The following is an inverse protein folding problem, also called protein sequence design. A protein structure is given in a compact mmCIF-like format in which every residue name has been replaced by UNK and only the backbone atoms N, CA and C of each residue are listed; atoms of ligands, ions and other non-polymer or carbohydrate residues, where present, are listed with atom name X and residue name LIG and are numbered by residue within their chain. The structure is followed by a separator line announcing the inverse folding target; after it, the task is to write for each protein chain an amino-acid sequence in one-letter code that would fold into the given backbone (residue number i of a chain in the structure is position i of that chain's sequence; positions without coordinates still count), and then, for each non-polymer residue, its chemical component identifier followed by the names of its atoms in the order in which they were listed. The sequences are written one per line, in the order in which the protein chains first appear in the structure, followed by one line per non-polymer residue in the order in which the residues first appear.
data_IF_588311377264
#
_entry.id   IF_588311377264
#
_cell.length_a   1.000
_cell.length_b   1.000
_cell.length_c   1.000
_cell.angle_alpha   90.00
_cell.angle_beta   90.00
_cell.angle_gamma   90.00
#
_symmetry.space_group_name_H-M   'P 1'
#
loop_
_entity.id
_entity.type
_entity.pdbx_description
1 polymer ?
#
# COMPACT_ATOMS: atom_id res chain seq x y z
N UNK A 1 -3.19 29.17 -47.18
CA UNK A 1 -2.23 29.47 -45.82
C UNK A 1 -2.79 28.87 -44.84
N UNK A 2 -2.70 27.25 -44.82
CA UNK A 2 -3.23 26.76 -43.90
C UNK A 2 -2.04 26.43 -42.96
N UNK A 3 -2.16 26.88 -41.46
CA UNK A 3 -0.96 26.59 -40.62
C UNK A 3 -1.71 24.71 -39.34
N UNK A 4 -1.70 23.67 -40.10
CA UNK A 4 -1.96 22.41 -39.35
C UNK A 4 -1.40 22.44 -38.21
N UNK A 5 -1.72 22.76 -36.91
CA UNK A 5 -1.29 22.59 -35.51
C UNK A 5 -1.49 21.12 -34.85
N UNK A 6 -0.48 20.80 -34.84
CA UNK A 6 -0.16 18.96 -33.97
C UNK A 6 -0.44 19.30 -32.78
N UNK A 7 -1.05 18.57 -32.33
CA UNK A 7 -1.14 18.47 -30.97
C UNK A 7 -0.28 17.52 -30.40
N UNK A 8 0.62 17.90 -29.54
CA UNK A 8 1.59 16.62 -29.32
C UNK A 8 0.95 16.01 -27.58
N UNK A 9 0.15 15.05 -28.12
CA UNK A 9 -0.49 13.92 -26.77
C UNK A 9 1.19 13.45 -25.79
N UNK A 10 0.95 13.93 -25.30
CA UNK A 10 1.63 13.91 -24.03
C UNK A 10 1.68 12.34 -23.36
N UNK A 11 2.05 11.02 -23.99
CA UNK A 11 2.07 10.02 -23.39
C UNK A 11 2.55 10.16 -21.79
N UNK A 12 1.94 10.07 -20.58
CA UNK A 12 2.21 9.72 -19.16
C UNK A 12 2.44 8.46 -19.04
N UNK A 13 4.03 7.87 -19.64
CA UNK A 13 3.94 6.75 -18.93
C UNK A 13 4.35 6.50 -17.28
N UNK A 14 3.13 5.81 -16.85
CA UNK A 14 3.17 5.99 -15.44
C UNK A 14 4.19 5.04 -14.99
N UNK A 15 5.16 5.24 -14.81
CA UNK A 15 6.24 4.34 -14.29
C UNK A 15 6.33 4.60 -12.69
N UNK A 16 5.83 2.84 -12.05
CA UNK A 16 6.08 2.76 -10.78
C UNK A 16 7.42 3.18 -10.63
N UNK A 17 7.76 4.63 -9.84
CA UNK A 17 9.42 4.88 -9.74
C UNK A 17 9.35 4.66 -8.48
N UNK A 18 9.55 4.07 -7.67
CA UNK A 18 10.27 4.61 -6.15
C UNK A 18 11.66 5.09 -6.75
N UNK A 19 11.79 6.54 -6.09
CA UNK A 19 13.06 6.83 -6.19
C UNK A 19 14.20 6.48 -5.66
N UNK A 20 15.42 6.66 -5.87
CA UNK A 20 16.63 6.22 -5.56
C UNK A 20 16.82 7.00 -4.49
N UNK A 21 16.94 6.46 -3.27
CA UNK A 21 18.24 7.20 -2.18
C UNK A 21 19.58 7.40 -2.57
N UNK A 22 20.11 8.61 -3.57
CA UNK A 22 21.74 8.75 -3.56
C UNK A 22 22.00 9.34 -1.75
N UNK A 23 23.52 8.13 -1.72
CA UNK A 23 24.29 8.82 -0.93
C UNK A 23 24.79 9.59 -0.94
N UNK A 24 25.16 10.26 0.58
CA UNK A 24 25.66 11.44 1.07
C UNK A 24 27.00 10.88 1.62
N UNK A 25 28.66 10.55 1.00
CA UNK A 25 29.95 11.18 1.58
C UNK A 25 30.27 10.42 3.02
N UNK A 26 31.55 9.59 2.77
CA UNK A 26 31.83 8.84 3.56
C UNK A 26 33.21 9.83 4.33
N UNK A 27 33.51 9.68 5.37
CA UNK A 27 34.50 10.57 6.03
C UNK A 27 35.45 9.78 7.07
N UNK A 28 37.11 9.38 7.40
CA UNK A 28 36.78 8.42 8.39
C UNK A 28 37.93 8.93 10.08
N UNK A 29 37.45 7.88 10.96
CA UNK A 29 38.45 7.42 11.46
C UNK A 29 38.24 8.38 13.37
N UNK A 30 37.81 8.01 14.27
CA UNK A 30 38.69 7.97 15.19
C UNK A 30 38.34 6.46 15.94
N UNK A 31 38.97 6.21 16.49
CA UNK A 31 39.19 4.70 17.46
C UNK A 31 39.25 5.60 18.87
N UNK A 32 38.62 5.12 19.87
CA UNK A 32 38.61 4.95 21.10
C UNK A 32 38.04 4.17 21.90
N UNK A 33 38.19 3.11 22.81
CA UNK A 33 37.63 2.18 24.11
C UNK A 33 37.16 2.67 25.02
N UNK A 34 35.97 2.40 25.67
CA UNK A 34 35.92 1.95 27.29
C UNK A 34 34.54 1.42 27.29
N UNK A 35 34.78 0.25 27.94
CA UNK A 35 33.77 -0.59 29.43
C UNK A 35 32.53 -0.47 29.17
N UNK A 36 31.86 -1.49 28.77
CA UNK A 36 30.86 -2.00 29.54
C UNK A 36 30.43 -1.41 30.96
N UNK A 37 28.74 -1.33 30.19
CA UNK A 37 27.70 -1.70 31.45
C UNK A 37 26.92 -2.29 30.66
N UNK A 38 26.73 -3.22 31.27
CA UNK A 38 25.36 -4.42 31.01
C UNK A 38 23.93 -3.27 31.66
N UNK A 39 23.59 -2.42 30.50
CA UNK A 39 22.07 -2.63 30.86
C UNK A 39 21.31 -3.36 29.69
N UNK A 40 20.31 -4.25 30.27
CA UNK A 40 19.58 -5.16 29.57
C UNK A 40 18.66 -4.43 28.92
N UNK A 41 19.23 -4.12 27.49
CA UNK A 41 17.69 -3.22 26.81
C UNK A 41 17.04 -4.66 26.60
N UNK A 42 16.25 -4.88 27.19
CA UNK A 42 14.82 -6.14 26.36
C UNK A 42 14.66 -5.25 25.18
N UNK A 43 15.18 -5.86 24.18
CA UNK A 43 14.80 -5.56 22.75
C UNK A 43 13.14 -6.44 22.61
N UNK A 44 12.36 -5.79 23.46
CA UNK A 44 11.15 -5.64 22.65
C UNK A 44 10.91 -5.55 21.54
N UNK A 45 11.18 -6.81 20.79
CA UNK A 45 10.68 -7.06 19.58
C UNK A 45 9.32 -6.68 19.39
N UNK A 46 9.43 -5.37 18.51
CA UNK A 46 7.65 -5.05 18.41
C UNK A 46 7.16 -5.72 17.52
N UNK A 47 6.07 -7.04 18.16
CA UNK A 47 5.33 -7.93 17.20
C UNK A 47 4.38 -7.59 16.62
N UNK A 48 4.68 -7.07 15.22
CA UNK A 48 3.55 -6.42 14.18
C UNK A 48 2.70 -5.55 14.39
N UNK A 49 2.82 -4.78 15.43
CA UNK A 49 2.19 -3.40 15.68
C UNK A 49 2.88 -2.46 14.82
N UNK A 50 2.10 -1.65 13.56
CA UNK A 50 2.18 -0.58 12.91
C UNK A 50 1.78 0.60 13.40
N UNK A 51 2.33 1.96 13.26
CA UNK A 51 1.83 3.16 14.47
C UNK A 51 0.36 3.12 14.22
N UNK A 52 -0.64 4.07 14.98
CA UNK A 52 -1.81 4.85 14.42
C UNK A 52 -1.88 5.13 13.81
N UNK A 53 -3.10 4.89 12.75
CA UNK A 53 -3.29 5.53 11.70
C UNK A 53 -4.90 6.83 11.85
N UNK A 54 -5.24 6.55 13.38
CA UNK A 54 -5.93 7.43 13.88
C UNK A 54 -4.90 9.07 14.44
N UNK A 55 -4.22 8.80 14.48
CA UNK A 55 -3.33 10.20 15.10
C UNK A 55 -3.43 11.39 14.77
N UNK A 56 -3.17 12.44 14.56
CA UNK A 56 -2.95 14.01 13.63
C UNK A 56 -1.77 13.76 13.26
N UNK A 57 -1.40 13.88 12.12
CA UNK A 57 -0.23 13.96 11.75
C UNK A 57 0.57 12.38 11.23
N UNK A 58 -0.39 11.57 11.40
CA UNK A 58 -0.03 10.12 10.82
C UNK A 58 1.44 10.25 11.52
N UNK A 59 1.90 9.74 12.41
CA UNK A 59 3.11 9.19 13.16
C UNK A 59 3.56 8.13 12.62
N UNK A 60 4.72 8.01 11.81
CA UNK A 60 5.74 7.17 11.27
C UNK A 60 5.28 6.89 9.71
N UNK A 61 4.12 7.11 8.95
CA UNK A 61 3.71 7.05 8.28
C UNK A 61 4.00 7.76 6.97
N UNK A 62 3.94 7.77 5.92
CA UNK A 62 4.05 9.14 4.71
C UNK A 62 3.57 8.64 3.87
N UNK A 63 2.92 9.67 3.33
CA UNK A 63 2.58 10.01 2.15
C UNK A 63 2.85 9.90 0.83
N UNK A 64 2.76 9.38 -0.27
CA UNK A 64 3.45 9.20 -2.01
C UNK A 64 2.16 9.71 -2.45
N UNK A 65 3.05 10.77 -3.42
CA UNK A 65 1.77 10.88 -4.55
C UNK A 65 2.21 10.74 -5.60
N UNK A 66 1.43 10.22 -5.93
CA UNK A 66 1.27 9.68 -8.12
C UNK A 66 1.01 10.37 -9.11
N UNK A 67 -0.43 10.78 -8.74
CA UNK A 67 -0.98 11.72 -9.51
C UNK A 67 -1.91 12.80 -8.11
N UNK A 68 -1.45 13.56 -7.76
CA UNK A 68 -2.47 14.27 -7.26
C UNK A 68 -2.23 13.66 -5.64
N UNK A 69 -3.30 14.28 -4.78
CA UNK A 69 -3.57 13.87 -3.54
C UNK A 69 -4.52 13.84 -2.93
N UNK A 70 -4.94 12.40 -2.50
CA UNK A 70 -5.99 12.02 -1.97
C UNK A 70 -6.04 12.28 -0.32
N UNK A 71 -7.26 13.28 0.29
CA UNK A 71 -7.41 13.46 1.34
C UNK A 71 -7.41 12.28 2.46
N UNK A 72 -6.40 12.41 3.37
CA UNK A 72 -6.32 11.73 4.64
C UNK A 72 -6.64 12.22 5.69
N UNK A 73 -7.92 11.77 6.64
CA UNK A 73 -8.32 12.77 7.90
C UNK A 73 -8.41 11.53 8.69
N UNK A 74 -7.73 11.17 10.15
CA UNK A 74 -7.54 10.86 10.84
C UNK A 74 -8.80 10.94 12.01
N UNK A 75 -9.30 10.32 12.08
CA UNK A 75 -10.61 10.01 12.95
C UNK A 75 -10.23 9.20 14.49
N UNK A 76 -9.78 10.04 15.26
CA UNK A 76 -9.46 9.23 17.03
C UNK A 76 -10.30 8.99 17.40
N UNK A 77 -11.57 9.65 17.84
CA UNK A 77 -12.78 9.02 18.47
C UNK A 77 -13.29 8.38 17.86
N UNK A 78 -13.46 7.64 16.26
CA UNK A 78 -13.66 6.71 15.78
C UNK A 78 -12.95 5.72 15.62
N UNK A 79 -11.59 5.70 15.92
CA UNK A 79 -10.38 5.28 15.43
C UNK A 79 -10.36 4.65 14.27
N UNK A 80 -10.84 5.70 13.37
CA UNK A 80 -10.83 5.27 12.13
C UNK A 80 -9.96 6.36 11.24
N UNK A 81 -9.36 6.37 9.66
CA UNK A 81 -8.95 6.77 9.12
C UNK A 81 -9.74 7.11 7.82
N UNK A 82 -10.00 7.99 7.84
CA UNK A 82 -10.76 8.60 6.17
C UNK A 82 -10.12 8.41 5.10
N UNK A 83 -10.50 8.60 3.77
CA UNK A 83 -9.49 8.80 2.60
C UNK A 83 -10.70 8.94 1.92
N UNK A 84 -10.07 10.05 1.07
CA UNK A 84 -11.22 10.76 0.16
C UNK A 84 -10.48 11.12 -1.20
N UNK A 85 -10.74 10.59 -2.40
CA UNK A 85 -9.86 10.34 -3.42
C UNK A 85 -11.08 11.59 -4.88
N UNK A 86 -10.91 12.03 -5.46
CA UNK A 86 -11.20 12.71 -6.15
C UNK A 86 -10.47 13.13 -7.49
N UNK A 87 -10.42 12.01 -8.52
CA UNK A 87 -9.48 11.99 -9.64
C UNK A 87 -8.03 12.25 -8.96
N UNK A 88 -7.41 11.70 -8.23
CA UNK A 88 -6.56 11.23 -7.35
C UNK A 88 -5.11 10.25 -7.33
N UNK A 89 -4.22 10.20 -7.30
CA UNK A 89 -3.84 9.08 -6.47
C UNK A 89 -2.45 9.42 -5.37
N UNK A 90 -2.68 9.06 -4.27
CA UNK A 90 -1.51 9.61 -2.82
C UNK A 90 -1.77 7.95 -2.25
N UNK A 91 -0.62 7.58 -1.83
CA UNK A 91 -0.73 6.51 -0.38
C UNK A 91 -0.45 6.82 1.02
N UNK A 92 -0.35 6.22 1.91
CA UNK A 92 -0.05 6.14 3.36
C UNK A 92 1.13 5.40 3.26
N UNK A 93 2.39 5.14 3.54
CA UNK A 93 3.32 4.04 3.50
C UNK A 93 4.02 4.01 4.94
N UNK A 94 4.07 2.77 5.22
CA UNK A 94 4.82 3.20 6.49
C UNK A 94 6.15 1.50 6.33
N UNK A 95 7.12 1.99 6.43
CA UNK A 95 8.26 1.32 6.12
C UNK A 95 9.37 0.82 6.83
N UNK A 96 8.43 -0.47 7.45
CA UNK A 96 9.57 -1.13 8.58
C UNK A 96 9.24 -2.64 7.95
N UNK A 97 10.47 -3.38 8.16
CA UNK A 97 10.42 -5.08 7.94
C UNK A 97 9.38 -5.41 9.06
N UNK A 98 8.66 -6.32 8.66
CA UNK A 98 8.02 -7.51 9.37
C UNK A 98 8.37 -8.91 8.91
N UNK A 99 8.91 -9.62 9.94
CA UNK A 99 8.92 -10.78 10.00
C UNK A 99 7.46 -11.45 10.26
N UNK A 100 7.01 -12.08 8.69
CA UNK A 100 6.10 -12.89 8.12
C UNK A 100 6.07 -14.27 8.43
N UNK A 101 7.20 -14.84 9.17
CA UNK A 101 7.07 -16.11 9.79
C UNK A 101 6.88 -16.09 11.12
N UNK A 102 7.45 -15.20 11.84
CA UNK A 102 6.38 -15.01 13.42
C UNK A 102 5.14 -14.45 13.15
N UNK A 103 4.24 -13.55 12.22
CA UNK A 103 3.44 -12.84 12.28
C UNK A 103 2.94 -12.73 10.83
N UNK A 104 2.48 -14.24 10.25
CA UNK A 104 2.28 -14.28 8.81
C UNK A 104 0.84 -13.40 8.37
N UNK A 105 0.12 -13.56 9.32
CA UNK A 105 -1.40 -12.77 9.33
C UNK A 105 -1.35 -11.11 9.52
N UNK A 106 -2.32 -10.62 8.22
CA UNK A 106 -2.27 -9.09 8.54
C UNK A 106 -3.92 -8.99 8.68
N UNK A 107 -4.01 -8.26 9.29
CA UNK A 107 -5.82 -8.20 9.75
C UNK A 107 -6.27 -6.39 9.47
N UNK A 108 -7.33 -6.24 9.23
CA UNK A 108 -7.65 -4.70 8.81
C UNK A 108 -9.02 -4.62 9.04
N UNK A 109 -9.53 -3.22 8.87
CA UNK A 109 -11.20 -3.43 9.05
C UNK A 109 -11.00 -2.05 7.70
N UNK A 110 -12.22 -2.59 6.77
CA UNK A 110 -12.52 -1.24 6.02
C UNK A 110 -13.72 -0.84 5.92
N UNK A 111 -14.17 0.51 5.36
CA UNK A 111 -15.96 0.79 5.03
C UNK A 111 -15.52 1.28 3.67
N UNK A 112 -16.15 1.03 3.24
CA UNK A 112 -16.53 1.64 1.39
C UNK A 112 -17.56 2.50 1.37
N UNK A 113 -17.66 3.49 0.63
CA UNK A 113 -19.02 3.92 0.75
C UNK A 113 -19.79 4.20 -0.84
N UNK A 114 -18.65 3.86 -1.81
CA UNK A 114 -19.12 3.64 -3.28
C UNK A 114 -18.26 2.73 -3.89
N UNK A 115 -18.25 1.80 -5.53
CA UNK A 115 -17.35 1.40 -6.01
C UNK A 115 -17.48 1.95 -7.17
N UNK A 116 -16.79 2.18 -7.87
CA UNK A 116 -16.21 2.80 -9.21
C UNK A 116 -16.98 1.98 -10.49
N UNK A 117 -17.92 3.10 -11.36
CA UNK A 117 -18.52 2.32 -12.48
C UNK A 117 -17.64 2.14 -13.54
N UNK A 118 -18.14 1.37 -14.21
CA UNK A 118 -17.60 1.11 -16.20
C UNK A 118 -15.76 1.41 -15.96
N UNK A 119 -15.13 0.74 -14.71
CA UNK A 119 -13.44 0.59 -14.85
C UNK A 119 -13.70 -1.00 -15.34
N UNK A 120 -12.40 -1.26 -15.75
CA UNK A 120 -11.75 -3.13 -16.22
C UNK A 120 -10.94 -2.72 -15.07
N UNK A 121 -10.63 -3.32 -14.05
CA UNK A 121 -9.59 -3.25 -13.10
C UNK A 121 -8.42 -4.43 -13.38
N UNK A 122 -8.21 -4.93 -14.56
CA UNK A 122 -7.16 -5.59 -15.57
C UNK A 122 -6.38 -4.85 -16.21
N UNK A 123 -7.42 -3.14 -16.72
CA UNK A 123 -6.54 -2.89 -17.81
C UNK A 123 -6.20 -1.48 -17.42
N UNK A 124 -4.97 -0.79 -17.07
CA UNK A 124 -4.03 0.52 -16.70
C UNK A 124 -5.23 1.65 -16.58
N UNK A 125 -6.55 1.78 -17.80
CA UNK A 125 -7.68 2.46 -17.68
C UNK A 125 -8.72 2.82 -16.09
N UNK A 126 -8.35 1.42 -15.69
CA UNK A 126 -9.16 1.12 -14.35
C UNK A 126 -8.52 0.51 -13.33
N UNK A 127 -7.28 1.04 -13.45
CA UNK A 127 -6.27 0.88 -12.02
C UNK A 127 -6.90 1.58 -11.03
N UNK A 128 -7.94 1.43 -10.94
CA UNK A 128 -8.30 2.39 -9.41
C UNK A 128 -9.39 1.46 -8.54
N UNK A 129 -9.37 2.40 -7.83
CA UNK A 129 -9.61 1.28 -5.87
C UNK A 129 -10.12 1.56 -5.05
N UNK A 130 -11.68 1.64 -4.51
CA UNK A 130 -12.03 2.50 -3.08
C UNK A 130 -11.17 2.01 -2.26
N UNK A 131 -10.65 1.10 -2.32
CA UNK A 131 -10.35 0.54 -0.95
C UNK A 131 -8.97 -0.21 -1.26
N UNK A 132 -7.75 0.09 -0.89
CA UNK A 132 -6.70 -0.97 -0.93
C UNK A 132 -5.48 -0.58 0.13
N UNK A 133 -5.04 -1.92 0.14
CA UNK A 133 -3.51 -2.18 1.40
C UNK A 133 -3.09 -2.89 0.58
N UNK A 134 -1.66 -2.12 1.00
CA UNK A 134 0.03 -2.85 0.07
C UNK A 134 0.52 -3.60 1.09
N UNK A 135 1.05 -5.01 0.51
CA UNK A 135 2.13 -5.37 0.94
C UNK A 135 3.22 -5.67 0.42
N UNK A 136 4.60 -4.58 0.58
CA UNK A 136 5.76 -4.75 -0.16
C UNK A 136 6.74 -5.32 -0.12
N UNK A 137 7.45 -6.35 -0.76
CA UNK A 137 9.08 -6.23 -0.54
C UNK A 137 10.12 -6.06 -1.01
N UNK A 138 11.02 -5.33 -0.76
CA UNK A 138 11.67 -4.51 -1.77
C UNK A 138 12.52 -5.89 -1.96
N UNK A 139 13.12 -5.53 -3.92
CA UNK A 139 14.01 -6.42 -4.07
C UNK A 139 15.71 -6.18 -3.16
N UNK A 140 15.75 -6.10 -2.72
CA UNK A 140 17.10 -5.43 -1.55
C UNK A 140 17.91 -4.48 -2.33
N UNK A 141 19.43 -4.40 -3.23
CA UNK A 141 20.02 -4.10 -4.02
C UNK A 141 19.11 -3.52 -5.71
N UNK A 142 18.30 -4.66 -6.18
CA UNK A 142 17.85 -4.79 -7.11
C UNK A 142 16.24 -4.39 -7.35
N UNK A 143 16.28 -3.03 -7.27
CA UNK A 143 14.68 -2.27 -7.51
C UNK A 143 14.12 -2.65 -7.68
N UNK A 144 14.28 -3.57 -8.99
CA UNK A 144 13.20 -4.00 -10.07
C UNK A 144 12.53 -5.27 -9.84
N UNK A 145 13.07 -6.23 -8.80
CA UNK A 145 12.93 -6.86 -7.64
C UNK A 145 11.51 -6.87 -7.02
N UNK A 146 11.63 -5.57 -6.67
CA UNK A 146 10.38 -4.97 -6.04
C UNK A 146 8.87 -5.79 -5.77
N UNK A 147 8.24 -6.19 -5.48
CA UNK A 147 7.11 -7.20 -5.61
C UNK A 147 5.99 -6.51 -4.20
N UNK A 148 4.96 -6.78 -4.75
CA UNK A 148 3.91 -6.30 -3.89
C UNK A 148 2.86 -6.88 -4.06
N UNK A 149 1.83 -7.60 -2.66
CA UNK A 149 0.56 -8.09 -3.01
C UNK A 149 -0.56 -7.13 -2.55
N UNK A 150 -1.93 -6.23 -3.18
CA UNK A 150 -2.14 -5.52 -3.17
C UNK A 150 -3.60 -6.34 -3.16
N UNK A 151 -4.37 -5.83 -1.36
CA UNK A 151 -5.85 -6.38 -1.07
C UNK A 151 -6.84 -5.05 -1.39
N UNK A 152 -7.61 -5.45 -2.55
CA UNK A 152 -8.22 -4.47 -3.08
C UNK A 152 -9.64 -4.66 -2.42
N UNK A 153 -10.57 -3.74 -2.43
CA UNK A 153 -11.67 -3.94 -2.81
C UNK A 153 -12.26 -3.72 -4.14
N UNK A 154 -12.57 -4.12 -4.80
CA UNK A 154 -12.81 -4.73 -6.27
C UNK A 154 -14.14 -3.78 -6.85
N UNK A 155 -14.56 -3.07 -7.80
CA UNK A 155 -15.80 -2.83 -8.53
C UNK A 155 -16.22 -3.81 -8.68
N UNK A 156 -16.14 -4.50 -9.73
CA UNK A 156 -16.43 -5.13 -10.78
C UNK A 156 -15.86 -6.96 -10.72
N UNK A 157 -14.27 -6.84 -10.37
CA UNK A 157 -13.77 -7.97 -9.96
C UNK A 157 -14.31 -9.25 -8.56
N UNK A 158 -14.62 -10.10 -9.21
CA UNK A 158 -15.44 -11.06 -7.75
C UNK A 158 -14.29 -10.94 -6.63
N UNK A 159 -15.24 -11.25 -5.75
CA UNK A 159 -14.55 -11.57 -4.00
C UNK A 159 -13.80 -12.81 -4.21
N UNK A 160 -12.06 -12.84 -3.94
CA UNK A 160 -11.45 -14.24 -4.16
C UNK A 160 -10.34 -14.30 -5.82
N UNK A 161 -10.78 -13.24 -6.39
CA UNK A 161 -10.49 -13.40 -7.69
C UNK A 161 -8.56 -12.74 -7.37
N UNK A 162 -7.82 -13.37 -8.20
CA UNK A 162 -6.07 -12.89 -8.28
C UNK A 162 -6.10 -12.15 -9.40
N UNK A 163 -5.05 -11.28 -9.48
CA UNK A 163 -4.56 -10.80 -10.98
C UNK A 163 -3.44 -10.39 -10.98
N UNK A 164 -2.58 -10.25 -11.85
CA UNK A 164 -1.57 -9.08 -12.10
C UNK A 164 -1.54 -8.22 -12.38
N UNK A 165 -1.20 -7.17 -11.83
CA UNK A 165 -1.43 -5.46 -11.69
C UNK A 165 -1.75 -4.98 -13.60
N UNK A 166 -2.46 -4.21 -13.38
CA UNK A 166 -2.03 -3.76 -15.20
C UNK A 166 -0.56 -3.10 -15.67
N UNK A 167 -0.28 -2.39 -14.80
CA UNK A 167 1.19 -1.94 -15.19
C UNK A 167 2.91 -2.13 -14.88
N UNK A 168 1.96 -3.66 -14.32
CA UNK A 168 3.30 -4.35 -13.26
C UNK A 168 3.27 -5.69 -13.11
N UNK A 169 4.14 -6.96 -13.72
CA UNK A 169 3.75 -8.17 -13.21
C UNK A 169 4.54 -8.49 -11.71
N UNK A 170 5.19 -7.70 -11.38
CA UNK A 170 5.79 -7.43 -10.12
C UNK A 170 4.68 -6.90 -8.81
N UNK A 171 3.50 -6.60 -9.22
CA UNK A 171 2.57 -6.78 -8.35
C UNK A 171 1.24 -7.56 -8.63
N UNK A 172 0.54 -8.33 -7.52
CA UNK A 172 -0.21 -8.89 -7.83
C UNK A 172 -1.54 -8.30 -7.32
N UNK A 173 -2.88 -7.92 -7.46
CA UNK A 173 -4.23 -7.65 -7.06
C UNK A 173 -4.59 -9.17 -6.66
N UNK A 174 -6.01 -8.76 -5.43
CA UNK A 174 -6.41 -10.18 -4.46
C UNK A 174 -7.60 -9.27 -3.91
N UNK A 175 -9.01 -9.38 -4.94
CA UNK A 175 -10.03 -9.01 -4.58
C UNK A 175 -10.59 -9.62 -3.62
N UNK A 176 -10.61 -8.95 -1.95
CA UNK A 176 -10.86 -9.27 -0.88
C UNK A 176 -12.51 -8.96 -0.71
N UNK A 177 -13.15 -8.04 -1.71
CA UNK A 177 -14.49 -7.93 -1.23
C UNK A 177 -14.33 -6.89 -2.90
N UNK A 178 -15.93 -7.15 -3.14
CA UNK A 178 -16.27 -6.73 -4.37
C UNK A 178 -17.85 -6.63 -5.00
N UNK A 179 -17.74 -5.52 -5.78
CA UNK A 179 -19.02 -5.15 -5.48
C UNK A 179 -19.69 -4.00 -4.88
N UNK A 180 -21.22 -3.70 -4.41
CA UNK A 180 -22.19 -2.97 -3.83
C UNK A 180 -22.47 -3.86 -2.46
N UNK A 181 -22.61 -4.82 -2.48
CA UNK A 181 -23.75 -6.00 -1.46
C UNK A 181 -23.01 -5.51 -0.29
N UNK A 182 -21.72 -5.21 0.44
CA UNK A 182 -21.42 -4.75 1.49
C UNK A 182 -21.32 -3.19 1.92
N UNK A 183 -21.40 -2.28 0.74
CA UNK A 183 -21.00 -0.93 0.88
C UNK A 183 -21.79 -0.59 2.27
N UNK A 184 -21.41 0.66 2.49
CA UNK A 184 -21.38 1.34 3.94
C UNK A 184 -20.84 0.40 5.07
N UNK A 185 -21.02 -0.89 4.93
CA UNK A 185 -20.84 -1.49 6.07
C UNK A 185 -19.34 -1.59 6.75
N UNK A 186 -18.61 -1.40 8.04
CA UNK A 186 -17.35 -2.00 8.72
C UNK A 186 -16.97 -3.68 8.61
N UNK A 187 -15.97 -3.86 7.47
CA UNK A 187 -15.89 -5.34 7.60
C UNK A 187 -14.46 -5.98 8.21
N UNK A 188 -14.26 -6.57 8.88
CA UNK A 188 -12.72 -7.16 9.35
C UNK A 188 -11.92 -8.04 8.23
N UNK A 189 -11.04 -7.70 8.07
CA UNK A 189 -10.08 -8.80 6.96
C UNK A 189 -8.84 -9.30 7.28
N UNK A 190 -8.84 -10.74 7.96
CA UNK A 190 -8.05 -11.26 7.90
C UNK A 190 -6.85 -12.14 6.63
N UNK A 191 -5.72 -12.04 6.61
CA UNK A 191 -4.94 -12.91 4.97
C UNK A 191 -3.36 -13.01 5.59
N UNK A 192 -3.49 -14.42 5.07
CA UNK A 192 -2.18 -15.24 5.27
C UNK A 192 -1.29 -14.85 4.47
N UNK A 193 -0.43 -13.64 4.50
CA UNK A 193 0.60 -12.82 3.38
C UNK A 193 1.27 -13.79 2.65
N UNK A 194 2.20 -15.27 3.47
CA UNK A 194 2.63 -16.17 3.11
C UNK A 194 2.14 -16.36 1.95
N UNK A 195 0.67 -17.05 2.31
CA UNK A 195 0.12 -18.05 1.37
C UNK A 195 -0.43 -17.74 0.10
N UNK A 196 -1.05 -16.24 -0.16
CA UNK A 196 -0.97 -15.18 -0.73
C UNK A 196 0.32 -14.80 -1.60
N UNK A 197 1.27 -14.94 -1.29
CA UNK A 197 2.65 -14.54 -1.88
C UNK A 197 3.03 -15.40 -2.56
N UNK A 198 3.03 -17.37 -1.98
CA UNK A 198 3.18 -17.93 -2.57
C UNK A 198 2.09 -18.22 -3.61
N UNK A 199 0.66 -18.29 -3.87
CA UNK A 199 -0.02 -18.04 -4.78
C UNK A 199 0.43 -16.97 -6.03
N UNK A 200 0.65 -16.22 -5.57
CA UNK A 200 0.99 -14.73 -6.58
C UNK A 200 2.11 -15.10 -7.69
N UNK A 201 3.61 -15.83 -6.42
CA UNK A 201 5.03 -15.56 -7.19
C UNK A 201 5.43 -17.07 -7.36
N UNK A 202 4.81 -17.97 -6.65
CA UNK A 202 5.31 -18.89 -6.61
C UNK A 202 6.48 -19.57 -5.87
N UNK A 203 6.96 -18.46 -5.12
CA UNK A 203 8.01 -18.39 -3.85
C UNK A 203 7.34 -18.07 -2.31
N UNK A 204 8.09 -18.61 -1.33
CA UNK A 204 7.99 -18.58 -0.12
C UNK A 204 8.32 -16.92 0.25
N UNK A 205 8.00 -16.15 1.19
CA UNK A 205 7.84 -15.06 1.48
C UNK A 205 8.87 -15.27 3.38
N UNK A 206 9.53 -14.38 3.54
CA UNK A 206 10.20 -14.24 5.29
C UNK A 206 9.82 -13.20 5.97
N UNK A 207 10.04 -11.82 4.92
CA UNK A 207 9.97 -10.40 5.46
C UNK A 207 8.89 -9.56 4.62
N UNK A 208 8.67 -8.77 4.89
CA UNK A 208 8.02 -7.78 3.99
C UNK A 208 8.46 -6.38 4.72
N UNK A 209 8.86 -5.61 3.87
CA UNK A 209 9.64 -4.22 4.20
C UNK A 209 8.68 -2.91 4.17
N UNK A 210 7.29 -3.28 3.77
CA UNK A 210 6.26 -2.08 4.23
C UNK A 210 4.66 -2.51 3.61
N UNK A 211 3.97 -1.79 4.37
CA UNK A 211 2.59 -1.78 4.31
C UNK A 211 2.05 -0.41 3.84
N UNK A 212 1.25 -0.57 3.20
CA UNK A 212 0.39 1.21 2.85
C UNK A 212 -0.85 0.97 2.38
N UNK A 213 -2.04 2.18 2.59
CA UNK A 213 -3.09 2.52 2.58
C UNK A 213 -3.45 3.20 1.49
N UNK A 214 -3.98 2.44 0.62
CA UNK A 214 -4.69 3.68 -0.89
C UNK A 214 -6.18 3.85 -1.22
N UNK A 215 -6.30 4.85 -1.45
CA UNK A 215 -7.87 5.11 -2.08
C UNK A 215 -7.36 6.24 -3.35
N UNK A 216 -7.75 5.26 -4.48
CA UNK A 216 -7.34 6.12 -5.82
C UNK A 216 -8.49 6.25 -6.54
N UNK A 217 -8.43 6.93 -7.42
CA UNK A 217 -9.12 7.54 -9.12
C UNK A 217 -8.92 8.10 -10.15
N UNK A 218 -7.51 8.35 -10.10
CA UNK A 218 -6.76 9.16 -11.13
C UNK A 218 -6.87 8.43 -12.32
N UNK A 219 -7.27 7.06 -12.68
CA UNK A 219 -7.35 6.50 -14.13
C UNK A 219 -8.80 6.61 -14.54
N UNK A 220 -9.71 6.38 -13.49
CA UNK A 220 -11.27 6.73 -14.09
C UNK A 220 -11.67 8.29 -13.66
N UNK A 221 -10.99 9.14 -13.09
CA UNK A 221 -11.53 10.85 -12.87
C UNK A 221 -12.38 10.88 -11.83
N UNK A 222 -13.09 9.58 -10.86
CA UNK A 222 -14.41 9.70 -10.08
C UNK A 222 -13.88 9.86 -8.93
N UNK A 223 -15.16 9.24 -8.15
CA UNK A 223 -14.85 9.95 -6.69
C UNK A 223 -14.62 8.90 -5.95
N UNK A 224 -14.30 8.24 -4.58
CA UNK A 224 -14.11 7.59 -4.19
C UNK A 224 -14.00 7.76 -2.63
N UNK A 225 -14.62 6.88 -1.96
CA UNK A 225 -14.54 7.70 -0.10
C UNK A 225 -14.68 5.75 1.07
N UNK A 226 -13.89 5.51 1.52
CA UNK A 226 -13.09 4.96 2.55
C UNK A 226 -12.81 5.18 3.92
N UNK A 227 -13.03 4.37 4.61
CA UNK A 227 -12.63 4.16 5.81
C UNK A 227 -11.81 2.99 6.40
N UNK A 228 -10.90 3.20 6.79
CA UNK A 228 -9.56 1.81 7.46
C UNK A 228 -9.72 2.59 8.46
N UNK A 229 -9.86 0.92 9.41
CA UNK A 229 -9.45 0.53 10.64
C UNK A 229 -7.61 0.31 10.91
N UNK A 230 -7.16 -0.20 11.94
CA UNK A 230 -5.97 -0.04 12.18
C UNK A 230 -5.67 -1.08 11.58
N UNK A 231 -4.60 -1.56 10.44
CA UNK A 231 -3.77 -2.86 10.07
C UNK A 231 -2.95 -2.97 11.11
N UNK A 232 -2.64 -4.42 11.25
CA UNK A 232 -1.31 -4.70 12.09
C UNK A 232 -1.70 -6.48 12.01
N UNK A 233 -0.38 -7.27 11.91
CA UNK A 233 0.72 -8.65 12.14
C UNK A 233 -0.21 -9.46 13.40
N UNK A 234 -0.51 -10.54 13.08
CA UNK A 234 -0.50 -11.30 14.36
C UNK A 234 0.24 -12.72 13.74
N UNK A 235 0.47 -13.44 14.66
CA UNK A 235 0.73 -15.23 14.83
C UNK A 235 -0.56 -15.54 14.22
N UNK A 236 -1.75 -15.48 14.53
CA UNK A 236 -2.74 -16.53 14.44
C UNK A 236 -3.77 -15.37 14.42
#
# INVERSE_FOLDING_TARGET
MNASRTEKKRERSGRFFLPALQNAGTGPRAWLLLAAALAGLACFAWAGALPSIFEPGLPGWKEKEFAGRTVYTPLPEERLLLAESLGTASGLFFEQPVDVRATPWLNWSWRVENVLSGVNEREKAGDDYPARIYVVAKGGLVFWKTRALTYVWASNEPEGSMWPNAFTSNAHMIAVRGGTRDLGKMLTEKRNIREDWMRAFGEDIETVDAVAIMTDTDNSGQKARAWYGQPFFSAR
#
